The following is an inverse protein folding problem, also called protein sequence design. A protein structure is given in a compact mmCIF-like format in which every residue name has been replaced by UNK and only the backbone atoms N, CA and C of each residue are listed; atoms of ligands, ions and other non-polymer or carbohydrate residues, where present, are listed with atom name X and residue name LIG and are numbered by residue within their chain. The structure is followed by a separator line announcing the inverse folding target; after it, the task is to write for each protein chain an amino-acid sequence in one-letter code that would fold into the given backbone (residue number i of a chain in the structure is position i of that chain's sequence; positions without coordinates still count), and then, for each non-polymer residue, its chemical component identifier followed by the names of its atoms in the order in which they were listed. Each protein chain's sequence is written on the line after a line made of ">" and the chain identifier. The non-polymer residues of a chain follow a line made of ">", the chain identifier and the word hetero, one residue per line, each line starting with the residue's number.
data_IF_462663976807
#
_entry.id   IF_462663976807
#
_cell.length_a   1.000
_cell.length_b   1.000
_cell.length_c   1.000
_cell.angle_alpha   90.00
_cell.angle_beta   90.00
_cell.angle_gamma   90.00
#
_symmetry.space_group_name_H-M   'P 1'
#
loop_
_entity.id
_entity.type
_entity.pdbx_description
1 polymer ?
#
# COMPACT_ATOMS: atom_id res chain seq x y z
N UNK A 1 15.67 5.61 -13.92
CA UNK A 1 16.28 5.59 -12.47
C UNK A 1 17.17 4.54 -12.38
N UNK A 2 17.27 3.38 -12.84
CA UNK A 2 18.49 2.54 -12.68
C UNK A 2 19.78 2.71 -13.72
N UNK A 3 19.80 3.78 -14.51
CA UNK A 3 20.81 4.03 -15.22
C UNK A 3 21.56 5.62 -14.52
N UNK A 4 20.56 5.88 -13.40
CA UNK A 4 21.15 7.01 -12.66
C UNK A 4 21.76 6.37 -11.01
N UNK A 5 21.85 5.16 -11.16
CA UNK A 5 22.39 4.53 -9.70
C UNK A 5 21.41 4.35 -8.96
N UNK A 6 20.29 4.81 -8.62
CA UNK A 6 19.60 4.95 -7.20
C UNK A 6 19.26 3.53 -7.06
N UNK A 7 19.47 3.32 -5.61
CA UNK A 7 18.94 2.12 -5.42
C UNK A 7 17.44 1.96 -5.58
N UNK A 8 17.09 0.30 -6.15
CA UNK A 8 15.79 0.14 -6.36
C UNK A 8 14.27 0.51 -4.78
N UNK A 9 14.69 0.28 -4.00
CA UNK A 9 14.16 0.24 -2.66
C UNK A 9 14.04 2.00 -2.27
N UNK A 10 14.89 3.03 -2.83
CA UNK A 10 14.38 4.09 -2.81
C UNK A 10 13.98 4.90 -3.74
N UNK A 11 14.08 4.61 -4.68
CA UNK A 11 13.00 4.47 -6.21
C UNK A 11 11.76 4.29 -5.59
N UNK A 12 11.46 3.34 -5.40
CA UNK A 12 10.00 2.75 -5.60
C UNK A 12 9.60 3.45 -3.91
N UNK A 13 9.81 4.18 -2.90
CA UNK A 13 9.50 4.74 -1.96
C UNK A 13 8.86 6.13 -2.33
N UNK A 14 10.20 6.68 -3.49
CA UNK A 14 9.43 8.21 -3.80
C UNK A 14 8.48 8.13 -4.77
N UNK A 15 8.12 6.64 -5.50
CA UNK A 15 6.84 6.89 -6.47
C UNK A 15 5.98 6.42 -5.73
N UNK A 16 5.81 5.88 -4.59
CA UNK A 16 4.95 5.87 -3.65
C UNK A 16 4.27 7.22 -3.36
N UNK A 17 5.24 8.00 -2.29
CA UNK A 17 5.04 8.94 -2.31
C UNK A 17 4.76 9.92 -3.24
N UNK A 18 5.20 10.16 -4.22
CA UNK A 18 4.34 10.84 -5.86
C UNK A 18 3.11 10.84 -5.96
N UNK A 19 3.15 9.37 -5.54
CA UNK A 19 1.26 8.74 -6.24
C UNK A 19 0.49 9.30 -5.05
N UNK A 20 0.87 9.58 -4.10
CA UNK A 20 -0.01 9.96 -2.33
C UNK A 20 0.13 11.24 -3.03
N UNK A 21 1.05 11.97 -3.56
CA UNK A 21 0.96 13.49 -3.26
C UNK A 21 -0.69 13.88 -4.74
N UNK A 22 -0.46 12.96 -5.86
CA UNK A 22 -1.46 13.29 -6.99
C UNK A 22 -2.38 13.10 -6.33
N UNK A 23 -2.86 12.04 -5.54
CA UNK A 23 -4.27 11.39 -4.86
C UNK A 23 -4.78 12.75 -4.08
N UNK A 24 -4.02 13.07 -3.38
CA UNK A 24 -3.81 14.48 -2.22
C UNK A 24 -4.23 15.95 -2.96
N UNK A 25 -3.62 15.82 -4.35
CA UNK A 25 -4.44 16.94 -5.11
C UNK A 25 -5.52 16.96 -5.87
N UNK A 26 -5.81 15.79 -6.55
CA UNK A 26 -6.91 15.39 -7.22
C UNK A 26 -8.17 15.64 -5.99
N UNK A 27 -8.05 14.65 -4.76
CA UNK A 27 -9.09 14.64 -3.85
C UNK A 27 -9.26 16.49 -3.01
N UNK A 28 -8.38 17.54 -3.18
CA UNK A 28 -8.63 18.85 -2.83
C UNK A 28 -7.92 19.17 -1.84
N UNK A 29 -7.43 17.52 -0.95
CA UNK A 29 -6.05 18.12 0.25
C UNK A 29 -5.08 18.94 0.33
N UNK A 30 -4.64 18.98 -1.26
CA UNK A 30 -3.65 20.32 -1.58
C UNK A 30 -4.38 21.20 -2.48
N UNK A 31 -4.01 22.24 -2.60
CA UNK A 31 -3.56 23.25 -3.58
C UNK A 31 -3.58 22.58 -5.06
N UNK A 32 -4.50 22.72 -6.00
CA UNK A 32 -4.88 22.52 -7.00
C UNK A 32 -3.50 22.99 -8.15
N UNK A 33 -2.86 21.66 -8.62
CA UNK A 33 -2.03 21.88 -9.60
C UNK A 33 -0.57 22.85 -9.00
N UNK A 34 -0.75 22.36 -7.82
CA UNK A 34 0.82 22.34 -6.74
C UNK A 34 1.52 21.41 -6.86
N UNK A 35 1.73 20.39 -7.57
CA UNK A 35 2.76 19.63 -8.49
C UNK A 35 3.61 20.07 -9.97
N UNK A 36 2.31 20.34 -10.42
CA UNK A 36 2.34 21.18 -11.79
C UNK A 36 3.36 22.37 -11.62
N UNK A 37 2.52 23.42 -10.93
CA UNK A 37 3.97 24.33 -10.52
C UNK A 37 5.13 24.28 -9.81
N UNK A 38 5.33 23.20 -9.13
CA UNK A 38 6.34 22.99 -8.27
C UNK A 38 7.24 22.27 -9.31
N UNK A 39 7.23 21.12 -9.93
CA UNK A 39 7.66 21.17 -11.69
C UNK A 39 7.82 22.13 -12.48
N UNK A 40 7.03 22.96 -12.62
CA UNK A 40 7.04 23.79 -13.58
C UNK A 40 7.93 25.22 -13.42
N UNK A 41 8.23 25.06 -11.85
CA UNK A 41 9.82 26.09 -11.80
C UNK A 41 10.84 24.89 -11.90
N UNK A 42 11.90 25.59 -12.51
CA UNK A 42 13.09 25.10 -12.60
C UNK A 42 13.68 24.84 -11.47
N UNK A 43 13.36 23.83 -10.90
CA UNK A 43 13.68 23.68 -9.32
C UNK A 43 14.88 22.24 -9.45
N UNK A 44 15.73 22.35 -8.91
CA UNK A 44 17.28 21.27 -8.72
C UNK A 44 16.70 20.60 -8.14
N UNK A 45 17.04 18.90 -7.97
CA UNK A 45 16.76 17.69 -7.69
C UNK A 45 16.91 17.83 -5.88
N UNK A 46 17.38 18.74 -5.14
CA UNK A 46 17.66 19.02 -3.66
C UNK A 46 16.63 20.10 -3.65
N UNK A 47 15.87 21.11 -4.01
CA UNK A 47 15.16 21.49 -3.58
C UNK A 47 13.74 21.12 -3.80
N UNK A 48 13.81 20.21 -5.01
CA UNK A 48 12.32 19.65 -4.69
C UNK A 48 12.81 18.77 -3.81
N UNK A 49 13.47 17.60 -3.41
CA UNK A 49 13.69 16.86 -2.32
C UNK A 49 12.94 17.76 -0.74
N UNK A 50 13.19 18.86 -0.71
CA UNK A 50 13.29 19.18 0.56
C UNK A 50 11.89 19.91 0.45
N UNK A 51 10.96 20.40 -0.62
CA UNK A 51 9.36 20.90 -0.87
C UNK A 51 8.99 19.53 -0.72
N UNK A 52 9.42 18.42 -1.28
CA UNK A 52 8.45 17.19 -1.15
C UNK A 52 8.04 16.58 -0.14
N UNK A 53 9.35 17.27 1.14
CA UNK A 53 9.74 16.42 2.85
C UNK A 53 8.48 17.56 3.16
N UNK A 54 8.86 19.08 3.30
CA UNK A 54 7.64 19.25 3.72
C UNK A 54 6.14 19.61 3.51
N UNK A 55 6.12 18.90 2.18
CA UNK A 55 4.82 18.65 1.95
C UNK A 55 4.31 17.65 2.55
N UNK A 56 5.05 16.21 2.54
CA UNK A 56 4.73 14.80 3.52
C UNK A 56 4.84 15.47 5.18
N UNK A 57 5.59 16.26 5.56
CA UNK A 57 5.11 16.53 6.73
C UNK A 57 3.66 17.51 6.97
N UNK A 58 3.35 17.91 5.47
CA UNK A 58 1.69 18.67 5.63
C UNK A 58 0.58 17.89 5.76
N UNK A 59 0.86 16.53 5.19
CA UNK A 59 0.12 15.36 5.41
C UNK A 59 -0.32 14.81 6.79
N UNK A 60 -2.00 15.05 7.57
CA UNK A 60 -2.29 14.60 8.68
C UNK A 60 -2.01 13.44 9.23
N UNK A 61 -0.97 12.26 8.61
CA UNK A 61 -0.73 11.10 8.74
C UNK A 61 -1.09 10.61 10.35
N UNK A 62 -1.70 9.57 10.35
CA UNK A 62 -1.85 9.12 12.34
C UNK A 62 -0.89 9.33 13.05
N UNK A 63 -0.76 10.05 13.97
CA UNK A 63 -0.15 10.24 15.34
C UNK A 63 0.77 8.89 15.15
N UNK A 64 2.26 9.31 14.85
CA UNK A 64 3.50 7.97 15.42
C UNK A 64 3.39 7.56 14.18
N UNK A 65 2.87 7.64 13.15
CA UNK A 65 3.11 6.86 11.78
C UNK A 65 3.28 7.67 10.56
N UNK A 66 3.95 9.34 10.57
CA UNK A 66 4.49 9.63 9.92
C UNK A 66 5.89 9.62 9.13
N UNK A 67 5.72 9.80 7.70
CA UNK A 67 7.11 9.30 7.15
C UNK A 67 8.38 9.47 8.14
N UNK A 68 8.86 10.57 9.07
CA UNK A 68 9.84 10.91 10.04
C UNK A 68 9.96 9.80 11.07
N UNK A 69 8.31 9.28 11.12
CA UNK A 69 9.11 7.62 12.47
C UNK A 69 8.94 6.59 11.60
N UNK A 70 9.25 6.34 10.26
CA UNK A 70 9.36 5.14 9.28
C UNK A 70 10.65 5.65 8.86
N UNK A 71 11.25 6.64 9.00
CA UNK A 71 12.83 6.77 7.88
C UNK A 71 13.48 6.19 8.11
N UNK A 72 13.89 5.21 8.99
CA UNK A 72 14.86 3.98 9.05
C UNK A 72 14.85 2.54 8.05
N UNK A 73 13.32 2.84 7.61
CA UNK A 73 12.99 1.37 6.67
C UNK A 73 13.15 0.19 7.31
N UNK A 74 13.15 0.26 8.64
CA UNK A 74 13.20 -1.05 9.25
C UNK A 74 11.80 -1.33 9.50
N UNK A 75 11.71 -3.15 8.86
CA UNK A 75 10.10 -3.48 9.24
C UNK A 75 10.43 -4.72 10.46
N UNK A 76 9.34 -4.82 10.99
CA UNK A 76 9.56 -6.19 11.83
C UNK A 76 7.86 -7.06 11.59
N UNK A 77 8.05 -8.01 11.56
CA UNK A 77 6.71 -9.24 11.28
C UNK A 77 5.83 -9.12 12.32
N UNK A 78 4.54 -9.00 12.08
CA UNK A 78 3.77 -9.17 12.92
C UNK A 78 3.14 -10.49 13.14
N UNK A 79 3.44 -11.05 14.64
CA UNK A 79 2.73 -12.60 14.80
C UNK A 79 1.23 -12.36 14.59
N UNK A 80 1.00 -13.55 13.43
CA UNK A 80 -0.22 -14.14 12.79
C UNK A 80 -1.01 -14.89 14.13
N UNK A 81 -2.20 -14.93 14.77
CA UNK A 81 -2.71 -16.35 14.52
C UNK A 81 -2.79 -16.89 13.32
N UNK A 82 -2.31 -18.34 13.94
CA UNK A 82 -1.88 -19.56 12.80
C UNK A 82 -2.96 -19.63 11.30
N UNK A 83 -2.34 -19.38 10.49
CA UNK A 83 -3.10 -19.49 9.55
C UNK A 83 -4.43 -20.82 9.34
N UNK A 84 -5.50 -20.92 9.27
CA UNK A 84 -6.06 -21.92 9.03
C UNK A 84 -4.95 -22.96 8.24
N UNK A 85 -5.14 -24.08 7.95
CA UNK A 85 -3.91 -25.57 7.49
C UNK A 85 -4.35 -25.23 6.46
N UNK A 86 -3.79 -24.90 5.70
CA UNK A 86 -3.70 -25.13 4.22
C UNK A 86 -2.32 -25.45 3.41
N UNK A 87 -2.80 -26.19 2.36
CA UNK A 87 -1.41 -27.48 2.30
C UNK A 87 -0.91 -26.39 0.91
N UNK A 88 0.85 -26.19 1.62
CA UNK A 88 1.95 -26.00 0.60
C UNK A 88 2.60 -27.20 0.59
N UNK A 89 3.84 -27.26 -0.05
CA UNK A 89 4.73 -26.32 -0.52
C UNK A 89 4.98 -26.01 -2.47
N UNK A 90 5.70 -25.05 -2.59
CA UNK A 90 6.99 -24.66 -3.38
C UNK A 90 7.73 -23.20 -3.35
N UNK A 91 8.81 -23.56 -2.88
CA UNK A 91 9.73 -22.22 -2.45
C UNK A 91 10.19 -20.87 -3.25
N UNK A 92 9.85 -19.89 -2.96
CA UNK A 92 10.09 -18.72 -3.35
C UNK A 92 9.99 -17.15 -2.75
N UNK A 93 9.07 -17.12 -1.32
CA UNK A 93 9.18 -16.43 -0.36
C UNK A 93 8.44 -16.85 0.49
N UNK A 94 8.40 -17.70 1.46
CA UNK A 94 7.76 -17.54 2.78
C UNK A 94 6.46 -16.46 2.63
N UNK A 95 4.91 -16.96 3.15
CA UNK A 95 4.40 -15.99 3.41
C UNK A 95 4.62 -15.14 4.43
N UNK A 96 5.02 -13.95 4.05
CA UNK A 96 6.11 -12.74 5.33
C UNK A 96 4.55 -12.31 5.80
N UNK A 97 4.52 -13.08 7.36
CA UNK A 97 3.42 -12.04 8.00
C UNK A 97 2.89 -10.34 7.73
N UNK A 98 1.84 -10.12 7.61
CA UNK A 98 1.97 -8.18 7.80
C UNK A 98 3.54 -7.86 8.21
N UNK A 99 3.78 -6.96 7.79
CA UNK A 99 4.97 -6.28 8.13
C UNK A 99 4.63 -4.79 8.60
N UNK A 100 5.33 -4.82 9.70
CA UNK A 100 5.11 -3.06 10.44
C UNK A 100 5.99 -2.13 10.40
N UNK A 101 6.41 -0.53 10.84
CA UNK A 101 8.43 0.22 11.13
C UNK A 101 8.17 -0.46 12.22
N UNK A 102 9.45 -1.27 12.62
CA UNK A 102 10.09 -1.44 13.49
C UNK A 102 10.11 -0.44 14.74
N UNK A 103 9.95 -0.57 16.03
CA UNK A 103 10.30 0.23 17.22
C UNK A 103 9.14 1.02 17.53
N UNK A 104 7.71 1.03 16.36
CA UNK A 104 6.85 1.52 17.29
C UNK A 104 6.39 1.73 18.62
N UNK A 105 5.82 3.12 19.23
CA UNK A 105 4.94 3.13 20.35
C UNK A 105 4.12 1.53 20.61
N UNK A 106 3.76 1.16 21.65
CA UNK A 106 2.96 0.13 22.08
C UNK A 106 1.56 0.48 21.55
N UNK A 107 0.92 1.67 22.05
CA UNK A 107 -0.08 2.38 21.77
C UNK A 107 -0.23 2.49 20.05
N UNK A 108 0.94 3.10 19.47
CA UNK A 108 0.91 3.10 17.76
C UNK A 108 1.11 2.15 17.15
N UNK A 109 1.79 1.18 17.67
CA UNK A 109 1.77 -0.38 17.27
C UNK A 109 0.50 -1.24 17.22
N UNK A 110 -0.55 -1.11 17.81
CA UNK A 110 -1.68 -1.94 17.86
C UNK A 110 -2.54 -1.53 16.30
N UNK A 111 -2.48 0.18 16.43
CA UNK A 111 -3.11 0.27 15.37
C UNK A 111 -2.14 -0.07 13.67
N UNK A 112 -0.51 0.12 13.99
CA UNK A 112 0.04 -0.48 12.80
C UNK A 112 -0.49 -1.81 12.36
N UNK A 113 -0.27 -2.75 13.37
CA UNK A 113 -1.04 -4.07 13.24
C UNK A 113 -1.83 -4.56 12.66
N UNK A 114 -3.33 -3.47 12.95
CA UNK A 114 -4.83 -3.86 13.03
C UNK A 114 -4.61 -3.69 11.21
N UNK A 115 -4.13 -2.13 10.86
CA UNK A 115 -4.18 -1.70 8.88
C UNK A 115 -3.11 -2.95 8.31
N UNK A 116 -2.07 -3.53 9.05
CA UNK A 116 -1.13 -4.07 8.42
C UNK A 116 -1.95 -5.76 7.79
N UNK A 117 -2.54 -6.40 9.35
CA UNK A 117 -3.38 -7.43 8.79
C UNK A 117 -4.47 -7.31 7.66
N UNK A 118 -5.51 -6.05 8.35
CA UNK A 118 -6.54 -6.04 6.97
C UNK A 118 -5.97 -5.54 5.83
N UNK A 119 -4.98 -4.92 5.62
CA UNK A 119 -4.43 -4.59 4.07
C UNK A 119 -4.10 -6.14 3.56
N UNK A 120 -2.86 -6.73 4.27
CA UNK A 120 -2.68 -7.91 3.49
C UNK A 120 -3.64 -9.08 3.39
N UNK A 121 -4.77 -8.94 4.65
CA UNK A 121 -5.91 -9.68 3.84
C UNK A 121 -6.77 -9.20 2.30
N UNK A 122 -6.71 -7.95 1.98
CA UNK A 122 -7.45 -7.56 1.23
C UNK A 122 -6.11 -7.98 -0.06
N UNK A 123 -4.89 -7.79 0.17
CA UNK A 123 -4.25 -8.39 -0.67
C UNK A 123 -4.49 -9.88 -1.21
N UNK A 124 -4.61 -10.67 -0.26
CA UNK A 124 -4.61 -11.91 -0.52
C UNK A 124 -5.72 -12.55 -0.71
N UNK A 125 -7.04 -11.69 -0.94
CA UNK A 125 -8.15 -12.12 -1.15
C UNK A 125 -8.52 -11.15 -2.70
N UNK A 126 -7.60 -10.45 -2.97
CA UNK A 126 -7.23 -10.15 -4.80
C UNK A 126 -6.35 -10.98 -4.99
N UNK A 127 -5.13 -11.30 -4.75
CA UNK A 127 -4.59 -12.13 -5.36
C UNK A 127 -5.13 -13.59 -5.71
N UNK A 128 -5.80 -14.33 -4.81
CA UNK A 128 -6.59 -15.54 -4.97
C UNK A 128 -7.57 -15.32 -5.87
N UNK A 129 -8.45 -13.99 -5.79
CA UNK A 129 -9.22 -13.69 -6.83
C UNK A 129 -9.06 -13.82 -8.28
N UNK A 130 -7.55 -12.71 -8.82
CA UNK A 130 -6.72 -12.72 -9.85
C UNK A 130 -6.58 -13.88 -10.61
N UNK A 131 -5.68 -14.84 -9.09
CA UNK A 131 -5.12 -15.89 -9.86
C UNK A 131 -5.73 -16.95 -8.98
N UNK A 132 -6.65 -17.27 -9.42
CA UNK A 132 -7.26 -18.78 -8.78
C UNK A 132 -6.21 -20.18 -8.94
N UNK A 133 -6.36 -20.81 -7.56
CA UNK A 133 -4.88 -21.94 -8.18
C UNK A 133 -5.38 -23.21 -9.06
N UNK A 134 -6.59 -23.29 -9.39
CA UNK A 134 -7.58 -23.92 -10.12
C UNK A 134 -7.28 -23.71 -11.26
N UNK A 135 -6.63 -22.73 -11.85
CA UNK A 135 -6.85 -21.88 -12.89
C UNK A 135 -5.62 -21.31 -13.32
N UNK A 136 -4.61 -21.29 -12.34
CA UNK A 136 -3.46 -20.87 -12.48
C UNK A 136 -1.90 -21.79 -11.71
N UNK A 137 -1.26 -21.63 -12.32
CA UNK A 137 0.42 -22.29 -12.39
C UNK A 137 1.40 -21.48 -12.05
N UNK A 138 2.09 -21.14 -10.59
CA UNK A 138 3.53 -20.68 -10.59
C UNK A 138 4.82 -21.32 -11.34
N UNK A 139 5.25 -20.64 -12.41
CA UNK A 139 6.46 -20.88 -13.01
C UNK A 139 7.44 -19.76 -12.91
N UNK A 140 8.74 -20.44 -12.48
CA UNK A 140 9.96 -19.54 -12.20
C UNK A 140 10.14 -18.26 -13.69
N UNK A 141 10.08 -17.10 -13.64
CA UNK A 141 9.79 -16.39 -14.44
C UNK A 141 11.24 -16.63 -15.47
N UNK A 142 12.76 -17.22 -14.83
CA UNK A 142 13.60 -17.74 -15.71
C UNK A 142 14.54 -19.06 -15.05
N UNK A 143 14.63 -20.08 -15.84
CA UNK A 143 15.12 -21.03 -15.39
C UNK A 143 17.16 -20.38 -15.35
N UNK A 144 17.40 -20.35 -14.63
CA UNK A 144 19.18 -19.55 -14.37
C UNK A 144 19.86 -20.52 -15.61
N UNK A 145 20.53 -20.34 -16.15
CA UNK A 145 21.92 -20.62 -16.69
C UNK A 145 22.93 -20.12 -15.37
N UNK A 146 23.10 -21.45 -14.47
CA UNK A 146 24.28 -21.44 -13.43
C UNK A 146 23.52 -20.66 -12.23
N UNK A 147 22.66 -21.08 -12.26
CA UNK A 147 21.90 -20.85 -10.63
C UNK A 147 20.99 -21.47 -10.47
N UNK A 148 20.98 -22.23 -8.80
CA UNK A 148 19.95 -23.19 -8.92
C UNK A 148 18.77 -22.72 -8.26
N UNK A 149 18.28 -21.46 -8.30
CA UNK A 149 17.00 -20.62 -8.40
C UNK A 149 17.08 -19.17 -8.52
N UNK A 150 15.66 -19.27 -9.87
CA UNK A 150 15.63 -17.88 -10.23
C UNK A 150 15.20 -16.34 -9.06
N UNK A 151 15.91 -15.41 -9.82
CA UNK A 151 16.13 -14.50 -8.26
C UNK A 151 14.69 -13.29 -8.58
N UNK A 152 13.98 -13.80 -9.54
CA UNK A 152 12.96 -12.63 -10.16
C UNK A 152 11.58 -13.67 -9.43
N UNK A 153 10.73 -13.08 -8.88
CA UNK A 153 9.10 -13.63 -8.74
C UNK A 153 8.64 -14.66 -9.38
N UNK A 154 8.41 -16.00 -9.38
CA UNK A 154 7.23 -16.59 -9.95
C UNK A 154 6.67 -16.08 -10.76
N UNK A 155 6.47 -16.54 -12.23
CA UNK A 155 5.58 -16.11 -13.03
C UNK A 155 4.01 -16.76 -12.54
N UNK A 156 3.10 -16.11 -12.82
CA UNK A 156 2.18 -16.88 -12.86
C UNK A 156 1.36 -17.32 -14.35
N UNK A 157 1.19 -18.23 -14.55
CA UNK A 157 0.29 -18.43 -16.09
C UNK A 157 -0.91 -19.57 -15.78
N UNK A 158 -1.81 -19.27 -16.88
CA UNK A 158 -2.33 -20.32 -17.16
C UNK A 158 -2.57 -21.09 -16.94
N UNK A 159 -3.29 -22.26 -16.53
CA UNK A 159 -3.61 -23.99 -16.50
C UNK A 159 -4.19 -24.05 -18.11
N UNK A 160 -3.94 -25.02 -18.72
CA UNK A 160 -4.69 -25.41 -19.96
C UNK A 160 -5.85 -25.46 -19.88
N UNK A 161 -6.57 -24.44 -20.69
CA UNK A 161 -7.83 -24.38 -20.86
C UNK A 161 -8.80 -23.17 -20.22
N UNK A 162 -8.27 -22.34 -19.36
CA UNK A 162 -8.34 -21.45 -18.58
C UNK A 162 -7.80 -19.93 -18.90
N UNK A 163 -6.81 -20.26 -19.98
CA UNK A 163 -6.58 -18.30 -20.64
C UNK A 163 -7.70 -17.70 -20.64
N UNK A 164 -8.63 -17.92 -21.69
CA UNK A 164 -9.86 -16.94 -21.38
C UNK A 164 -10.43 -16.69 -20.75
N UNK A 165 -10.75 -16.87 -19.50
CA UNK A 165 -10.97 -17.13 -18.64
C UNK A 165 -10.45 -15.87 -17.31
N UNK A 166 -9.15 -16.13 -17.08
CA UNK A 166 -8.36 -15.41 -16.47
C UNK A 166 -7.86 -14.24 -16.98
N UNK A 167 -7.92 -14.29 -18.25
CA UNK A 167 -8.25 -12.72 -19.31
C UNK A 167 -9.02 -12.31 -18.82
N UNK A 168 -10.26 -12.49 -18.31
CA UNK A 168 -11.39 -11.87 -17.84
C UNK A 168 -11.04 -11.46 -16.15
N UNK A 169 -10.11 -12.04 -15.74
CA UNK A 169 -9.91 -11.35 -14.03
C UNK A 169 -8.84 -10.35 -13.77
N UNK A 170 -9.40 -8.99 -14.40
CA UNK A 170 -8.39 -7.86 -14.03
C UNK A 170 -9.07 -7.03 -12.47
N UNK A 171 -7.69 -6.10 -12.22
CA UNK A 171 -8.51 -5.64 -10.84
C UNK A 171 -10.05 -4.75 -11.13
N UNK A 172 -9.53 -3.99 -12.56
CA UNK A 172 -10.93 -3.46 -13.35
C UNK A 172 -11.99 -3.99 -13.38
N UNK A 173 -11.65 -5.12 -13.76
CA UNK A 173 -13.37 -6.19 -13.72
C UNK A 173 -13.39 -6.52 -12.30
N UNK A 174 -12.49 -6.86 -11.07
CA UNK A 174 -12.89 -6.44 -10.15
C UNK A 174 -13.67 -5.67 -8.83
N UNK A 175 -13.27 -4.49 -9.06
CA UNK A 175 -13.59 -3.42 -8.80
C UNK A 175 -15.29 -2.59 -9.61
N UNK A 176 -14.88 -3.52 -10.53
CA UNK A 176 -16.52 -2.75 -11.44
C UNK A 176 -17.66 -3.51 -10.69
N UNK A 177 -17.20 -5.51 -10.62
CA UNK A 177 -18.12 -6.25 -9.69
C UNK A 177 -18.40 -5.79 -8.66
N UNK A 178 -17.14 -5.48 -7.62
CA UNK A 178 -17.54 -4.78 -6.47
C UNK A 178 -18.37 -6.40 -5.65
N UNK A 179 -17.85 -7.24 -5.85
CA UNK A 179 -18.33 -8.16 -4.96
C UNK A 179 -18.33 -7.75 -3.40
N UNK A 180 -19.19 -8.46 -2.63
CA UNK A 180 -19.58 -8.51 -1.11
C UNK A 180 -18.74 -8.60 0.09
N UNK A 181 -17.37 -9.62 0.01
CA UNK A 181 -16.19 -10.32 0.63
C UNK A 181 -15.05 -8.69 0.37
N UNK A 182 -15.38 -7.88 -0.84
CA UNK A 182 -14.50 -7.46 -1.70
C UNK A 182 -14.65 -5.76 -0.66
N UNK A 183 -15.82 -5.90 -0.89
CA UNK A 183 -16.63 -4.40 -0.12
C UNK A 183 -16.40 -4.24 0.97
N UNK A 184 -16.33 -5.57 2.10
CA UNK A 184 -16.36 -6.26 3.06
C UNK A 184 -14.59 -5.77 3.77
N UNK A 185 -14.05 -6.48 3.24
CA UNK A 185 -12.18 -6.31 3.30
C UNK A 185 -11.93 -5.18 2.63
N UNK A 186 -12.99 -4.00 2.13
CA UNK A 186 -12.36 -2.44 1.95
C UNK A 186 -12.51 -2.04 3.51
N UNK A 187 -14.02 -1.92 3.90
CA UNK A 187 -14.57 -1.57 4.83
C UNK A 187 -13.56 -1.84 6.45
N UNK A 188 -13.23 -3.26 6.52
CA UNK A 188 -12.58 -3.36 7.42
C UNK A 188 -11.06 -2.42 7.73
N UNK A 189 -10.41 -2.66 6.42
CA UNK A 189 -9.37 -2.05 6.16
C UNK A 189 -9.50 0.26 6.63
N UNK A 190 -10.39 0.13 5.96
CA UNK A 190 -10.79 1.30 6.25
C UNK A 190 -11.47 1.93 7.93
N UNK A 191 -11.58 1.09 8.48
CA UNK A 191 -12.06 0.79 10.10
C UNK A 191 -10.60 1.04 11.14
N UNK A 192 -9.70 -0.06 10.33
CA UNK A 192 -8.98 0.12 10.70
C UNK A 192 -7.81 1.69 10.93
N UNK A 193 -7.72 1.76 9.32
CA UNK A 193 -7.81 3.33 9.49
C UNK A 193 -7.89 4.40 10.62
N UNK A 194 -9.30 4.49 10.10
CA UNK A 194 -10.00 5.69 11.34
C UNK A 194 -9.38 5.37 12.89
N UNK A 195 -10.10 4.37 12.84
CA UNK A 195 -8.95 3.81 14.74
C UNK A 195 -7.80 4.27 14.80
N UNK A 196 -6.95 4.80 13.54
CA UNK A 196 -5.56 5.07 13.61
C UNK A 196 -5.96 7.13 13.56
N UNK A 197 -6.93 7.19 13.54
CA UNK A 197 -7.14 8.81 12.80
C UNK A 197 -7.95 9.19 14.64
N UNK A 198 -8.20 7.98 15.69
CA UNK A 198 -9.18 8.34 16.19
C UNK A 198 -10.42 8.24 16.24
N UNK A 199 -11.20 7.95 14.80
CA UNK A 199 -12.30 8.27 14.65
C UNK A 199 -13.51 7.42 15.27
N UNK A 200 -13.66 7.03 16.30
CA UNK A 200 -14.37 6.20 16.48
C UNK A 200 -16.13 5.67 16.21
N UNK A 201 -16.40 6.98 15.55
CA UNK A 201 -17.56 7.12 14.72
C UNK A 201 -18.04 6.67 13.63
N UNK A 202 -16.45 6.51 13.13
CA UNK A 202 -16.63 6.17 11.63
C UNK A 202 -17.52 5.09 10.98
N UNK A 203 -18.19 4.84 9.83
CA UNK A 203 -18.96 4.23 9.22
C UNK A 203 -18.63 4.56 7.72
N UNK A 204 -18.53 2.91 7.10
CA UNK A 204 -18.77 3.20 5.72
C UNK A 204 -19.44 3.95 5.09
N UNK A 205 -20.68 4.37 5.66
CA UNK A 205 -21.74 5.26 4.89
C UNK A 205 -21.21 6.84 5.16
N UNK A 206 -19.89 6.96 5.84
CA UNK A 206 -20.27 8.63 6.16
C UNK A 206 -19.43 9.46 5.09
N UNK A 207 -20.05 10.24 4.80
CA UNK A 207 -19.83 11.05 2.96
C UNK A 207 -18.17 11.62 3.27
N UNK A 208 -17.99 11.51 1.59
CA UNK A 208 -16.29 12.04 1.75
C UNK A 208 -15.88 13.37 1.94
N UNK A 209 -16.89 14.05 2.04
CA UNK A 209 -16.79 15.86 2.41
C UNK A 209 -16.68 15.71 4.17
N UNK A 210 -17.12 14.80 4.85
CA UNK A 210 -17.09 14.70 6.11
C UNK A 210 -15.17 14.23 6.72
N UNK A 211 -15.12 13.81 5.60
CA UNK A 211 -13.89 12.39 5.83
C UNK A 211 -12.77 13.71 5.58
N UNK A 212 -12.87 14.38 3.77
CA UNK A 212 -12.18 15.60 3.42
C UNK A 212 -12.07 16.64 5.28
N UNK A 213 -13.40 17.25 5.41
CA UNK A 213 -13.39 18.09 6.62
C UNK A 213 -12.67 17.97 7.86
N UNK A 214 -12.70 16.55 8.25
CA UNK A 214 -11.63 16.25 9.27
C UNK A 214 -10.21 15.65 9.11
N UNK A 215 -9.67 15.65 7.73
CA UNK A 215 -8.37 15.73 7.62
C UNK A 215 -8.03 17.37 7.40
N UNK A 216 -8.33 18.11 6.89
CA UNK A 216 -8.48 20.17 6.94
C UNK A 216 -7.92 20.56 8.21
N UNK A 217 -8.95 19.62 9.02
CA UNK A 217 -9.10 20.30 10.84
C UNK A 217 -7.58 19.46 11.34
N UNK A 218 -7.26 18.20 11.20
CA UNK A 218 -6.09 18.33 11.69
C UNK A 218 -4.89 18.82 10.91
N UNK A 219 -4.97 18.86 9.60
CA UNK A 219 -3.86 19.80 8.84
C UNK A 219 -3.93 20.94 9.07
N UNK A 220 -4.28 21.95 9.69
CA UNK A 220 -4.87 23.57 10.27
C UNK A 220 -4.09 23.42 11.67
N UNK A 221 -4.81 22.61 12.52
CA UNK A 221 -4.31 21.98 13.60
C UNK A 221 -2.55 22.33 14.14
N UNK A 222 -2.01 21.11 13.18
CA UNK A 222 -0.76 21.05 12.82
C UNK A 222 0.10 22.33 12.43
N UNK A 223 -0.49 23.40 11.03
CA UNK A 223 -0.18 24.41 10.76
C UNK A 223 0.32 25.29 11.31
N UNK A 224 -0.27 25.36 12.50
CA UNK A 224 -0.93 26.81 13.76
C UNK A 224 -0.21 26.40 14.92
N UNK A 225 0.88 25.28 14.40
CA UNK A 225 2.02 24.47 15.86
C UNK A 225 3.38 25.21 15.32
#
# INVERSE_FOLDING_TARGET
>A
MRAAGVAPGVASHFLTQCVFCFFAEDTGLLPGRLFERLVAVQTTPEKLRVQLQHLFETFPFPAGLAPANTAHQKTESVAGPEPAPQPSPASGRGSVGPLIPAGLPAAVRLHAEAIARAAQRLVVLRDAWLNPPEWTERVPEVAPLCMDSSPYPDRIVARPGFAGDLAKRTLTNLYNQRPAWLAQAHATLDAAVAAAYGWADWTPAMPDDEILRRLLALNRERAGK
#
